data_IF_116746934076
#
_entry.id   IF_116746934076
#
_cell.length_a   1.000
_cell.length_b   1.000
_cell.length_c   1.000
_cell.angle_alpha   90.00
_cell.angle_beta   90.00
_cell.angle_gamma   90.00
#
_symmetry.space_group_name_H-M   'P 1'
#
loop_
_entity.id
_entity.type
_entity.pdbx_description
1 polymer ?
#
# COMPACT_ATOMS: atom_id res chain seq x y z
N UNK A 1 -4.48 16.88 24.09
CA UNK A 1 -4.82 15.34 23.38
C UNK A 1 -3.39 14.87 22.62
N UNK A 2 -3.02 13.45 23.54
CA UNK A 2 -1.76 13.16 23.54
C UNK A 2 -1.63 12.90 21.78
N UNK A 3 -0.28 13.06 21.55
CA UNK A 3 0.20 12.97 20.12
C UNK A 3 0.61 11.66 19.97
N UNK A 4 -0.20 10.88 19.78
CA UNK A 4 0.06 9.25 19.89
C UNK A 4 1.40 9.04 18.63
N UNK A 5 2.28 8.72 19.55
CA UNK A 5 3.45 8.83 18.44
C UNK A 5 3.14 7.76 17.26
N UNK A 6 2.75 8.49 15.84
CA UNK A 6 2.61 7.74 14.83
C UNK A 6 3.77 6.70 14.48
N UNK A 7 3.47 5.37 14.29
CA UNK A 7 4.47 4.87 13.56
C UNK A 7 4.14 3.96 12.59
N UNK A 8 4.41 4.32 11.21
CA UNK A 8 4.06 4.56 9.46
C UNK A 8 4.22 2.57 9.52
N UNK A 9 5.25 2.02 10.18
CA UNK A 9 5.22 0.50 10.14
C UNK A 9 3.92 -0.06 10.25
N UNK A 10 3.48 0.41 11.28
CA UNK A 10 2.42 -0.45 12.19
C UNK A 10 0.85 0.27 11.78
N UNK A 11 0.83 1.82 11.13
CA UNK A 11 -0.22 2.27 10.59
C UNK A 11 -0.80 1.37 9.33
N UNK A 12 0.05 1.03 8.56
CA UNK A 12 -0.82 0.64 7.13
C UNK A 12 -1.60 -0.89 7.37
N UNK A 13 -1.22 -1.43 8.73
CA UNK A 13 -2.27 -2.65 8.68
C UNK A 13 -3.39 -2.17 9.22
N UNK A 14 -3.56 -1.13 9.80
CA UNK A 14 -5.15 -0.60 10.12
C UNK A 14 -5.99 -0.26 8.64
N UNK A 15 -5.43 -0.34 7.40
CA UNK A 15 -6.11 -0.27 6.47
C UNK A 15 -5.85 -1.13 5.25
N UNK A 16 -7.04 -1.98 4.87
CA UNK A 16 -7.31 -2.85 3.54
C UNK A 16 -6.33 -2.52 2.47
N UNK A 17 -5.85 -3.51 1.70
CA UNK A 17 -5.17 -3.23 0.85
C UNK A 17 -5.47 -2.13 -0.34
N UNK A 18 -7.18 -2.61 0.06
CA UNK A 18 -8.13 -1.87 -1.55
C UNK A 18 -8.01 -0.35 -0.90
N UNK A 19 -8.16 -0.07 0.38
CA UNK A 19 -7.72 1.31 1.08
C UNK A 19 -6.77 1.83 0.55
N UNK A 20 -5.10 1.26 1.03
CA UNK A 20 -4.25 1.55 0.87
C UNK A 20 -3.81 2.41 -0.96
N UNK A 21 -4.32 1.30 -1.84
CA UNK A 21 -4.42 1.24 -3.35
C UNK A 21 -4.98 2.46 -3.55
N UNK A 22 -6.44 3.16 -2.64
CA UNK A 22 -7.34 4.05 -3.24
C UNK A 22 -6.39 5.66 -2.96
N UNK A 23 -5.47 5.37 -1.74
CA UNK A 23 -4.91 6.68 -1.16
C UNK A 23 -3.95 6.56 -2.07
N UNK A 24 -2.73 6.06 -2.48
CA UNK A 24 -2.12 5.80 -3.69
C UNK A 24 -2.54 6.34 -4.87
N UNK A 25 -3.76 6.29 -5.26
CA UNK A 25 -4.42 6.56 -6.79
C UNK A 25 -4.90 8.06 -6.10
N UNK A 26 -5.48 8.41 -4.93
CA UNK A 26 -5.96 9.85 -4.73
C UNK A 26 -4.02 10.44 -4.62
N UNK A 27 -3.12 10.39 -4.01
CA UNK A 27 -1.89 10.90 -3.88
C UNK A 27 -1.58 11.20 -5.59
N UNK A 28 -1.56 10.34 -6.76
CA UNK A 28 -0.96 10.21 -7.84
C UNK A 28 -1.74 11.44 -8.65
N UNK A 29 -3.35 11.60 -8.62
CA UNK A 29 -4.11 12.31 -8.81
C UNK A 29 -4.11 13.49 -8.37
N UNK A 30 -3.69 13.86 -6.87
CA UNK A 30 -3.70 14.90 -6.61
C UNK A 30 -2.39 15.69 -7.40
N UNK A 31 -1.03 15.05 -7.35
CA UNK A 31 0.48 15.19 -7.67
C UNK A 31 -0.05 16.03 -9.47
N UNK A 32 -1.20 14.85 -10.03
CA UNK A 32 -0.79 15.32 -11.25
C UNK A 32 -1.95 16.61 -11.84
N UNK A 33 -2.70 17.20 -10.84
CA UNK A 33 -3.96 18.00 -10.48
C UNK A 33 -2.64 19.44 -10.28
N UNK A 34 -2.34 19.33 -9.44
CA UNK A 34 -1.55 20.64 -8.86
C UNK A 34 -0.17 20.38 -10.46
N UNK A 35 0.29 19.35 -10.76
CA UNK A 35 1.49 19.81 -11.59
C UNK A 35 0.94 20.53 -13.22
N UNK A 36 -0.85 20.08 -13.28
CA UNK A 36 -1.60 20.79 -14.64
C UNK A 36 -1.35 22.06 -13.96
N UNK A 37 -1.96 22.22 -12.89
CA UNK A 37 -2.74 23.58 -12.53
C UNK A 37 -1.01 24.77 -12.85
N UNK A 38 0.07 23.98 -12.30
CA UNK A 38 1.17 25.38 -12.45
C UNK A 38 1.76 25.18 -13.53
N UNK A 39 1.05 24.94 -14.64
CA UNK A 39 1.39 24.89 -16.14
C UNK A 39 0.50 25.94 -16.57
N UNK A 40 -0.82 26.25 -16.55
CA UNK A 40 -1.59 27.32 -16.63
C UNK A 40 -1.06 28.76 -16.74
N UNK A 41 -0.49 29.17 -15.72
CA UNK A 41 0.33 30.74 -15.67
C UNK A 41 1.01 30.65 -16.61
N UNK A 42 0.58 31.46 -17.52
CA UNK A 42 1.76 32.14 -19.10
C UNK A 42 2.92 32.93 -17.73
N UNK A 43 3.83 32.84 -17.71
CA UNK A 43 4.71 33.25 -17.46
C UNK A 43 5.30 34.47 -18.36
N UNK A 44 6.95 34.77 -17.86
CA UNK A 44 7.67 35.49 -18.98
C UNK A 44 8.47 34.34 -19.35
N UNK A 45 8.26 34.27 -20.55
CA UNK A 45 8.93 33.40 -21.69
C UNK A 45 10.86 33.70 -22.02
N UNK A 46 11.16 34.52 -21.01
CA UNK A 46 12.87 35.25 -21.19
C UNK A 46 13.81 34.63 -20.27
N UNK A 47 13.42 33.60 -19.90
CA UNK A 47 14.21 32.80 -19.44
C UNK A 47 14.05 31.72 -19.25
N UNK A 48 13.25 31.12 -20.56
CA UNK A 48 12.51 29.60 -20.56
C UNK A 48 13.81 28.88 -21.43
N UNK A 49 14.52 27.81 -21.27
CA UNK A 49 15.45 27.06 -22.09
C UNK A 49 14.99 26.71 -22.96
N UNK A 50 15.38 26.58 -24.52
CA UNK A 50 14.76 25.90 -25.65
C UNK A 50 14.14 24.38 -25.80
N UNK A 51 13.02 23.78 -25.36
CA UNK A 51 12.49 22.53 -25.05
C UNK A 51 11.79 22.43 -23.65
N UNK A 52 11.97 23.63 -22.82
CA UNK A 52 11.51 23.33 -21.08
C UNK A 52 10.01 23.09 -21.64
N UNK A 53 9.22 23.40 -22.03
CA UNK A 53 7.47 23.14 -22.34
C UNK A 53 7.72 21.90 -22.97
N UNK A 54 8.21 21.35 -23.45
CA UNK A 54 8.01 20.23 -24.35
C UNK A 54 8.26 19.01 -23.11
N UNK A 55 9.56 19.39 -22.21
CA UNK A 55 9.99 18.40 -21.01
C UNK A 55 8.79 18.63 -20.33
N UNK A 56 7.99 19.74 -20.03
CA UNK A 56 7.42 19.97 -19.12
C UNK A 56 5.91 18.66 -19.53
N UNK A 57 5.31 19.39 -20.48
CA UNK A 57 3.96 18.25 -21.44
C UNK A 57 4.67 17.10 -21.30
N UNK A 58 5.73 16.51 -21.40
CA UNK A 58 6.41 15.14 -21.20
C UNK A 58 6.01 14.20 -20.00
N UNK A 59 6.74 15.12 -18.48
CA UNK A 59 6.76 15.05 -17.47
C UNK A 59 5.30 14.91 -16.80
N UNK A 60 4.17 15.67 -17.49
CA UNK A 60 2.66 15.01 -17.23
C UNK A 60 2.29 14.18 -18.02
N UNK A 61 2.91 13.66 -19.40
CA UNK A 61 2.13 12.22 -19.99
C UNK A 61 2.43 11.90 -18.86
N UNK A 62 4.13 11.35 -18.35
CA UNK A 62 4.63 10.41 -17.61
C UNK A 62 3.65 10.31 -16.10
N UNK A 63 3.20 11.24 -15.76
CA UNK A 63 2.14 11.53 -14.44
C UNK A 63 0.94 10.94 -14.25
N UNK A 64 0.39 11.05 -15.73
CA UNK A 64 -0.92 10.52 -16.35
C UNK A 64 -0.29 9.32 -16.56
N UNK A 65 -0.09 8.70 -16.65
CA UNK A 65 0.27 7.02 -16.82
C UNK A 65 0.71 6.33 -15.39
N UNK A 66 1.57 7.28 -14.61
CA UNK A 66 1.79 6.73 -13.10
C UNK A 66 0.46 6.41 -12.56
N UNK A 67 -1.17 7.64 -12.87
CA UNK A 67 -2.10 7.29 -11.88
C UNK A 67 -2.87 6.31 -12.54
N UNK A 68 -2.44 6.24 -14.06
CA UNK A 68 -3.41 5.13 -14.88
C UNK A 68 -2.81 3.61 -14.34
N UNK A 69 -1.82 3.53 -13.93
CA UNK A 69 -1.16 2.06 -13.05
C UNK A 69 -1.97 2.09 -11.94
N UNK A 70 -1.79 2.99 -10.99
CA UNK A 70 -2.41 3.16 -9.50
C UNK A 70 -4.08 2.91 -10.40
N UNK A 71 -4.65 3.23 -11.05
CA UNK A 71 -6.20 3.06 -10.82
C UNK A 71 -6.30 1.43 -11.54
N UNK A 72 -5.57 0.76 -11.97
CA UNK A 72 -5.46 -0.44 -12.49
C UNK A 72 -5.40 -1.48 -11.12
N UNK A 73 -4.41 -0.79 -10.53
CA UNK A 73 -3.87 -1.58 -9.29
C UNK A 73 -5.10 -1.48 -8.02
N UNK A 74 -6.00 -0.24 -7.64
CA UNK A 74 -7.03 -0.08 -7.13
C UNK A 74 -7.96 -0.79 -7.25
N UNK A 75 -8.29 -0.97 -8.81
CA UNK A 75 -9.68 -1.79 -9.61
C UNK A 75 -9.12 -3.39 -9.14
N UNK A 76 -7.63 -3.98 -9.32
CA UNK A 76 -7.66 -5.35 -8.79
C UNK A 76 -7.47 -5.66 -7.35
N UNK A 77 -7.76 -4.20 -6.83
CA UNK A 77 -7.26 -4.87 -5.17
C UNK A 77 -8.90 -4.95 -4.64
N UNK A 78 -9.65 -4.10 -5.52
CA UNK A 78 -11.63 -4.66 -5.15
C UNK A 78 -12.17 -5.85 -6.20
N UNK A 79 -10.94 -6.49 -6.44
CA UNK A 79 -11.19 -7.71 -7.24
C UNK A 79 -11.77 -7.65 -8.72
N UNK A 80 -11.66 -6.65 -9.32
CA UNK A 80 -12.29 -6.16 -10.83
C UNK A 80 -11.49 -7.19 -11.61
N UNK A 81 -11.79 -7.95 -12.57
CA UNK A 81 -11.70 -8.73 -13.50
C UNK A 81 -10.44 -8.22 -14.39
N UNK A 82 -10.10 -8.93 -14.96
CA UNK A 82 -8.68 -8.39 -16.03
C UNK A 82 -9.56 -8.29 -17.52
N UNK A 83 -10.34 -8.83 -17.66
CA UNK A 83 -11.31 -8.76 -19.06
C UNK A 83 -12.29 -7.22 -18.61
N UNK A 84 -13.17 -6.85 -17.77
CA UNK A 84 -13.23 -5.74 -17.33
C UNK A 84 -12.34 -4.41 -17.10
N UNK A 85 -11.14 -4.94 -16.84
CA UNK A 85 -10.01 -3.78 -17.06
C UNK A 85 -10.20 -3.14 -18.53
N UNK A 86 -9.89 -4.50 -19.29
CA UNK A 86 -9.02 -4.50 -20.76
C UNK A 86 -10.05 -3.65 -21.72
N UNK A 87 -12.06 -3.48 -21.49
CA UNK A 87 -13.13 -3.35 -21.83
C UNK A 87 -12.75 -1.76 -21.93
N UNK A 88 -12.06 -1.35 -20.91
CA UNK A 88 -12.17 0.05 -20.13
C UNK A 88 -11.25 0.85 -21.24
N UNK A 89 -10.27 0.22 -21.28
CA UNK A 89 -8.83 0.18 -21.69
C UNK A 89 -8.70 0.05 -23.41
N UNK A 90 -9.71 -0.50 -24.37
CA UNK A 90 -9.93 -0.51 -25.33
C UNK A 90 -8.44 -1.78 -25.69
N UNK A 91 -8.38 -2.94 -24.91
CA UNK A 91 -7.50 -3.46 -25.23
C UNK A 91 -7.82 -4.86 -24.92
N UNK A 92 -6.80 -6.27 -25.84
CA UNK A 92 -7.13 -7.34 -25.27
C UNK A 92 -6.97 -7.57 -23.69
N UNK A 93 -7.28 -8.50 -22.62
CA UNK A 93 -7.68 -8.96 -21.61
C UNK A 93 -5.84 -9.53 -21.47
N UNK A 94 -5.29 -10.31 -22.63
CA UNK A 94 -3.89 -11.09 -22.33
C UNK A 94 -2.49 -9.40 -21.87
N UNK A 95 -3.14 -8.51 -23.20
CA UNK A 95 -2.34 -7.05 -23.35
C UNK A 95 -2.59 -6.47 -22.41
N UNK A 96 -3.54 -6.57 -21.52
CA UNK A 96 -3.77 -5.75 -19.98
C UNK A 96 -3.13 -6.35 -18.99
N UNK A 97 -3.56 -7.64 -19.26
CA UNK A 97 -2.94 -8.31 -17.51
C UNK A 97 -1.48 -8.68 -17.90
N UNK A 98 -0.48 -8.40 -19.20
CA UNK A 98 1.16 -8.61 -19.40
C UNK A 98 1.96 -7.37 -19.03
N UNK A 99 0.93 -6.43 -19.44
CA UNK A 99 1.46 -4.98 -19.22
C UNK A 99 1.68 -4.39 -17.84
N UNK A 100 0.34 -4.99 -16.76
CA UNK A 100 0.36 -4.46 -15.33
C UNK A 100 0.78 -5.20 -14.85
N UNK A 101 0.74 -7.11 -14.98
CA UNK A 101 1.05 -7.70 -13.85
C UNK A 101 2.60 -7.22 -12.85
N UNK A 102 3.43 -6.62 -13.43
CA UNK A 102 4.30 -6.86 -13.02
C UNK A 102 4.24 -5.54 -11.75
N UNK A 103 3.73 -4.50 -12.20
CA UNK A 103 3.09 -3.52 -11.31
C UNK A 103 2.42 -4.28 -9.93
N UNK A 104 1.24 -5.30 -10.67
CA UNK A 104 0.28 -6.04 -9.66
C UNK A 104 1.37 -6.73 -8.29
N UNK A 105 1.95 -7.25 -9.15
CA UNK A 105 3.14 -8.41 -8.07
C UNK A 105 4.19 -7.28 -7.65
N UNK A 106 4.73 -6.12 -7.78
CA UNK A 106 5.34 -5.79 -7.46
C UNK A 106 4.54 -4.83 -6.05
N UNK A 107 3.76 -4.09 -6.10
CA UNK A 107 2.15 -3.69 -5.44
C UNK A 107 2.65 -4.46 -4.16
N UNK A 108 1.89 -6.08 -4.58
CA UNK A 108 1.53 -7.21 -3.63
C UNK A 108 2.71 -7.39 -2.46
N UNK A 109 4.39 -7.65 -3.57
CA UNK A 109 4.92 -7.73 -2.43
C UNK A 109 5.38 -5.94 -1.77
N UNK A 110 5.19 -5.19 -1.71
CA UNK A 110 6.10 -3.64 -1.53
C UNK A 110 4.67 -3.63 -0.07
N UNK A 111 3.50 -4.61 -0.09
CA UNK A 111 2.92 -4.67 0.73
C UNK A 111 3.42 -5.00 2.59
N UNK A 112 4.41 -5.65 1.92
CA UNK A 112 4.65 -6.89 3.28
C UNK A 112 6.52 -6.17 2.82
N UNK A 113 7.15 -5.96 2.25
CA UNK A 113 8.46 -5.33 1.93
C UNK A 113 8.40 -4.02 1.77
N UNK A 114 8.19 -2.90 2.40
CA UNK A 114 8.11 -1.93 2.24
C UNK A 114 9.36 -0.77 1.55
N UNK A 115 10.45 -1.47 2.03
CA UNK A 115 11.38 -0.79 1.88
C UNK A 115 12.12 -1.84 0.74
N UNK A 116 13.30 -1.02 -0.34
CA UNK A 116 14.01 -2.08 -1.24
C UNK A 116 15.27 -2.82 -0.43
N UNK A 117 15.70 -3.66 -1.01
CA UNK A 117 16.78 -4.55 -0.12
C UNK A 117 18.18 -3.99 -0.11
N UNK A 118 18.64 -2.96 0.95
CA UNK A 118 20.12 -2.49 0.83
C UNK A 118 20.83 -3.16 -0.26
N UNK A 119 21.30 -3.10 -1.13
CA UNK A 119 22.58 -3.77 -1.68
C UNK A 119 23.81 -3.97 -1.36
N UNK A 120 24.18 -5.42 -1.36
CA UNK A 120 25.81 -5.47 -0.19
C UNK A 120 26.55 -4.66 -0.96
N UNK A 121 27.13 -3.87 0.26
CA UNK A 121 28.61 -3.12 0.02
C UNK A 121 28.11 -1.54 -0.15
N UNK A 122 26.87 -1.34 -0.28
CA UNK A 122 26.63 -0.05 -0.29
C UNK A 122 27.05 1.05 1.01
N UNK A 123 27.68 1.92 0.88
CA UNK A 123 28.25 3.11 2.13
C UNK A 123 27.28 3.66 2.75
N UNK A 124 25.78 3.76 2.27
CA UNK A 124 24.91 4.58 3.01
C UNK A 124 23.31 3.93 2.60
N UNK A 125 23.18 2.86 3.87
CA UNK A 125 21.60 2.46 3.28
C UNK A 125 20.55 3.54 3.29
N UNK A 126 20.48 4.07 1.64
CA UNK A 126 19.32 4.26 1.62
C UNK A 126 18.06 3.63 1.05
N UNK A 127 17.07 3.50 2.39
CA UNK A 127 16.14 2.82 2.15
C UNK A 127 15.27 3.91 1.17
N UNK A 128 15.27 3.20 0.08
CA UNK A 128 14.04 4.16 -0.39
C UNK A 128 12.78 3.20 -0.71
N UNK A 129 11.81 3.61 -0.43
CA UNK A 129 10.56 3.04 -0.48
C UNK A 129 10.07 2.25 -1.63
N UNK A 130 9.88 1.06 -1.58
CA UNK A 130 9.16 0.38 -2.10
C UNK A 130 7.82 0.51 -2.34
N UNK A 131 7.22 0.39 -1.40
CA UNK A 131 5.71 0.90 -1.15
C UNK A 131 5.48 2.32 -1.67
N UNK A 132 4.44 2.33 -2.60
CA UNK A 132 3.89 3.98 -2.58
C UNK A 132 3.52 4.72 -1.14
N UNK A 133 4.59 6.15 -1.29
CA UNK A 133 4.53 6.63 0.06
C UNK A 133 3.36 7.22 0.84
N UNK A 134 2.45 7.51 -0.05
CA UNK A 134 0.76 7.47 0.66
C UNK A 134 -0.24 6.00 1.23
N UNK A 135 0.57 4.96 0.88
CA UNK A 135 0.07 3.81 1.02
C UNK A 135 1.39 2.99 2.71
N UNK A 136 2.66 4.05 2.42
CA UNK A 136 3.91 3.51 3.69
C UNK A 136 3.11 4.75 5.13
N UNK A 137 2.26 6.03 4.54
CA UNK A 137 1.96 7.05 5.76
C UNK A 137 1.15 6.84 5.53
N UNK A 138 -0.07 5.83 5.77
CA UNK A 138 -1.81 6.13 5.10
C UNK A 138 -2.68 7.47 5.94
N UNK A 139 -2.17 7.73 7.07
CA UNK A 139 -2.44 8.48 8.39
C UNK A 139 -2.30 10.06 7.45
N UNK A 140 -0.92 9.99 7.61
CA UNK A 140 -0.47 11.50 7.13
C UNK A 140 -1.11 11.96 5.69
N UNK A 141 -0.78 10.75 5.22
CA UNK A 141 -1.17 11.15 2.82
C UNK A 141 -2.63 10.93 3.21
N UNK A 142 -3.58 11.00 3.76
CA UNK A 142 -5.10 11.16 4.14
C UNK A 142 -5.57 12.21 4.64
N UNK A 143 -4.63 12.84 5.44
CA UNK A 143 -5.13 14.35 5.79
C UNK A 143 -4.60 15.08 5.35
N UNK A 144 -3.46 14.78 4.51
CA UNK A 144 -3.08 16.04 3.33
C UNK A 144 -3.89 16.21 2.20
N UNK A 145 -4.48 14.47 1.88
CA UNK A 145 -5.42 14.74 0.87
C UNK A 145 -6.93 15.26 0.73
N UNK A 146 -7.26 15.13 2.50
CA UNK A 146 -8.66 15.79 3.11
C UNK A 146 -8.41 17.43 2.80
N UNK A 147 -7.28 17.82 3.32
CA UNK A 147 -6.69 19.15 3.37
C UNK A 147 -6.79 20.15 1.72
N UNK A 148 -6.33 19.26 0.79
CA UNK A 148 -5.72 19.42 -0.47
C UNK A 148 -7.67 19.59 -0.91
N UNK A 149 -8.67 18.67 -0.52
CA UNK A 149 -9.73 18.57 -1.33
C UNK A 149 -10.55 19.68 -0.31
N UNK A 150 -10.47 20.35 0.59
CA UNK A 150 -11.38 20.77 1.25
C UNK A 150 -10.64 22.27 0.60
N UNK A 151 -9.64 22.81 0.56
CA UNK A 151 -8.89 24.23 0.00
C UNK A 151 -9.49 24.56 -1.49
N UNK A 152 -9.80 23.27 -2.30
CA UNK A 152 -10.39 23.21 -3.26
C UNK A 152 -11.70 23.04 -3.06
N UNK A 153 -12.69 22.93 -1.85
CA UNK A 153 -14.17 23.32 -2.19
C UNK A 153 -14.76 22.15 -2.17
N UNK A 154 -14.12 20.85 -2.20
CA UNK A 154 -14.15 19.26 -2.47
C UNK A 154 -14.38 18.60 -0.75
N UNK A 155 -14.31 19.48 -0.12
CA UNK A 155 -14.38 18.50 1.81
C UNK A 155 -15.60 17.90 1.84
N UNK A 156 -16.47 18.06 1.40
CA UNK A 156 -17.64 17.36 1.52
C UNK A 156 -17.42 15.51 1.03
N UNK A 157 -16.36 15.38 0.20
CA UNK A 157 -16.16 14.24 -0.26
C UNK A 157 -14.57 13.98 0.20
N UNK A 158 -14.34 14.36 1.25
CA UNK A 158 -12.82 13.99 1.97
C UNK A 158 -12.39 12.33 1.78
N UNK A 159 -11.20 12.57 1.21
CA UNK A 159 -10.57 11.33 0.80
C UNK A 159 -10.54 10.22 1.85
N UNK A 160 -10.18 10.36 2.87
CA UNK A 160 -10.46 9.47 4.39
C UNK A 160 -12.01 8.87 4.58
N UNK A 161 -12.86 9.56 4.32
CA UNK A 161 -14.45 9.67 4.81
C UNK A 161 -15.29 8.74 3.60
N UNK A 162 -14.30 8.53 2.54
CA UNK A 162 -14.43 7.71 1.49
C UNK A 162 -13.86 6.10 1.73
N UNK A 163 -12.86 5.45 2.59
CA UNK A 163 -12.12 4.71 3.09
C UNK A 163 -13.10 3.99 3.06
N UNK A 164 -13.11 1.99 2.87
CA UNK A 164 -13.39 1.63 3.53
C UNK A 164 -13.12 0.88 4.87
N UNK A 165 -14.00 1.26 6.04
CA UNK A 165 -13.82 0.07 7.47
C UNK A 165 -13.11 -1.02 6.88
N UNK A 166 -11.64 -1.29 7.70
CA UNK A 166 -10.98 -2.37 7.81
C UNK A 166 -12.19 -3.70 8.46
N UNK A 167 -12.32 -4.68 7.75
CA UNK A 167 -13.23 -5.70 8.40
C UNK A 167 -12.47 -6.89 9.17
N UNK A 168 -12.99 -7.40 10.45
CA UNK A 168 -11.87 -8.32 10.60
C UNK A 168 -11.46 -9.39 9.28
N UNK A 169 -12.48 -9.99 8.32
CA UNK A 169 -12.16 -10.99 7.36
C UNK A 169 -11.00 -10.60 6.49
N UNK A 170 -10.99 -8.80 6.25
CA UNK A 170 -9.79 -8.63 5.36
C UNK A 170 -8.71 -8.39 6.49
N UNK A 171 -8.15 -8.18 7.45
CA UNK A 171 -7.70 -8.27 8.19
C UNK A 171 -6.56 -9.57 8.52
N UNK A 172 -7.48 -10.54 8.38
CA UNK A 172 -7.23 -11.67 8.54
C UNK A 172 -6.84 -12.15 6.99
N UNK A 173 -7.33 -12.15 6.29
CA UNK A 173 -6.41 -11.45 4.34
C UNK A 173 -5.29 -11.53 4.27
N UNK A 174 -5.23 -10.14 5.11
CA UNK A 174 -3.80 -10.06 5.07
C UNK A 174 -2.47 -10.73 6.20
N UNK A 175 -3.35 -11.21 7.20
CA UNK A 175 -2.39 -12.08 8.15
C UNK A 175 -1.93 -12.96 7.11
N UNK A 176 -2.89 -13.89 6.35
CA UNK A 176 -2.50 -14.55 5.87
C UNK A 176 -1.65 -14.74 4.64
N UNK A 177 -2.20 -13.66 3.61
CA UNK A 177 -1.13 -13.45 2.57
C UNK A 177 0.63 -12.90 3.06
N UNK A 178 0.31 -12.28 4.16
CA UNK A 178 1.52 -11.95 4.59
C UNK A 178 2.72 -13.47 5.18
N UNK A 179 2.28 -14.57 5.97
CA UNK A 179 2.33 -15.54 6.15
C UNK A 179 2.85 -16.20 4.60
N UNK A 180 1.87 -16.48 3.88
CA UNK A 180 1.80 -17.02 2.19
C UNK A 180 3.35 -16.28 1.96
N UNK A 181 3.72 -14.82 1.86
CA UNK A 181 4.75 -14.55 1.38
C UNK A 181 5.81 -14.46 1.66
N UNK A 182 6.10 -14.72 3.33
CA UNK A 182 7.26 -15.42 3.66
C UNK A 182 7.69 -16.64 3.93
N UNK A 183 6.65 -17.59 3.32
CA UNK A 183 6.78 -19.33 2.81
C UNK A 183 6.88 -18.91 1.46
N UNK A 184 6.59 -18.01 0.91
CA UNK A 184 7.07 -18.11 -1.11
C UNK A 184 8.33 -18.75 -1.54
N UNK A 185 9.59 -17.96 -0.68
CA UNK A 185 10.63 -18.89 -1.15
C UNK A 185 11.12 -20.15 -0.08
N UNK A 186 10.67 -21.36 -0.92
CA UNK A 186 11.06 -22.50 -0.54
C UNK A 186 12.66 -22.78 0.07
N UNK A 187 13.14 -22.23 -0.27
CA UNK A 187 14.77 -22.34 0.02
C UNK A 187 15.50 -21.30 0.73
N UNK A 188 14.55 -19.63 1.06
CA UNK A 188 15.16 -19.35 2.14
C UNK A 188 14.23 -19.26 3.23
N UNK A 189 15.06 -19.78 4.65
CA UNK A 189 14.20 -19.53 5.86
C UNK A 189 13.87 -18.06 5.73
N UNK A 190 12.49 -18.13 6.35
CA UNK A 190 11.38 -17.46 6.81
C UNK A 190 12.10 -16.16 7.78
N UNK A 191 12.15 -15.26 7.46
CA UNK A 191 12.61 -14.48 8.60
C UNK A 191 12.19 -14.13 10.11
N UNK A 192 12.93 -14.87 11.36
CA UNK A 192 11.77 -15.42 11.97
C UNK A 192 11.42 -13.76 13.32
N UNK A 193 11.96 -12.89 13.06
CA UNK A 193 11.31 -11.62 14.15
C UNK A 193 9.94 -11.41 12.69
N UNK A 194 9.95 -11.17 11.62
CA UNK A 194 8.92 -11.46 11.05
C UNK A 194 7.19 -12.28 11.62
N UNK A 195 8.00 -13.67 11.14
CA UNK A 195 7.38 -14.32 11.15
C UNK A 195 6.72 -14.34 12.97
N UNK A 196 7.77 -14.38 13.68
CA UNK A 196 6.73 -13.70 14.94
C UNK A 196 5.51 -12.84 14.87
N UNK A 197 5.90 -11.30 14.06
CA UNK A 197 5.06 -10.18 14.59
C UNK A 197 3.74 -10.96 13.57
N UNK A 198 3.69 -11.67 12.69
CA UNK A 198 2.51 -11.82 11.92
C UNK A 198 1.80 -12.88 12.75
N UNK A 199 2.54 -14.22 13.63
CA UNK A 199 1.97 -15.39 14.25
C UNK A 199 1.02 -14.49 15.35
N UNK A 200 1.94 -13.33 16.02
CA UNK A 200 1.54 -12.88 17.19
C UNK A 200 -0.22 -11.76 16.83
N UNK A 201 0.57 -11.20 15.68
CA UNK A 201 -1.17 -10.32 15.13
C UNK A 201 -2.54 -11.59 14.71
N UNK A 202 -1.63 -12.83 14.25
CA UNK A 202 -3.05 -13.41 13.63
C UNK A 202 -3.27 -13.99 15.20
N UNK A 203 -3.06 -14.21 16.36
CA UNK A 203 -3.65 -14.62 17.22
C UNK A 203 -4.81 -13.29 18.28
N UNK A 204 -3.81 -12.01 18.35
CA UNK A 204 -4.97 -11.12 18.61
C UNK A 204 -5.65 -10.95 17.74
N UNK A 205 -5.96 -11.37 16.41
CA UNK A 205 -7.03 -11.08 15.65
C UNK A 205 -7.94 -12.26 15.86
N UNK A 206 -7.81 -13.25 15.82
CA UNK A 206 -8.65 -14.86 16.48
C UNK A 206 -9.02 -14.75 17.51
N UNK A 207 -8.68 -13.93 18.38
CA UNK A 207 -9.05 -13.09 19.80
C UNK A 207 -10.27 -12.63 19.61
N UNK A 208 -10.18 -11.57 19.09
CA UNK A 208 -11.40 -10.37 18.45
C UNK A 208 -12.34 -11.19 17.68
N UNK A 209 -12.20 -11.98 16.64
CA UNK A 209 -13.15 -12.70 15.79
C UNK A 209 -13.74 -13.71 17.00
N UNK A 210 -13.34 -14.39 17.68
CA UNK A 210 -13.74 -14.92 18.92
C UNK A 210 -14.82 -14.08 19.56
N UNK A 211 -14.57 -12.99 19.48
CA UNK A 211 -15.70 -12.00 21.05
C UNK A 211 -16.50 -11.32 20.48
N UNK A 212 -16.04 -10.66 18.64
CA UNK A 212 -16.79 -9.77 18.42
C UNK A 212 -17.75 -10.32 17.21
N UNK A 213 -17.57 -11.17 16.54
CA UNK A 213 -18.46 -12.56 15.61
C UNK A 213 -19.08 -13.90 16.49
N UNK A 214 -19.19 -13.69 17.28
CA UNK A 214 -19.41 -14.96 18.63
C UNK A 214 -18.67 -16.27 17.59
N UNK A 215 -17.69 -16.42 17.37
CA UNK A 215 -16.72 -17.88 16.93
C UNK A 215 -15.55 -18.86 17.93
N UNK A 216 -16.34 -19.13 18.78
CA UNK A 216 -15.74 -20.07 19.61
C UNK A 216 -14.39 -20.59 18.84
N UNK A 217 -14.47 -21.08 17.87
CA UNK A 217 -13.76 -21.76 17.46
C UNK A 217 -12.66 -21.15 16.99
N UNK A 218 -12.28 -19.95 16.94
CA UNK A 218 -11.55 -18.74 16.84
C UNK A 218 -10.72 -19.09 17.75
N UNK A 219 -11.00 -19.12 19.14
CA UNK A 219 -10.37 -18.74 20.54
C UNK A 219 -9.89 -19.56 20.41
N UNK A 220 -9.63 -21.14 20.23
CA UNK A 220 -9.17 -22.21 20.11
C UNK A 220 -7.85 -21.79 19.28
N UNK A 221 -8.01 -21.88 17.78
CA UNK A 221 -6.88 -20.99 16.85
C UNK A 221 -5.99 -20.25 17.44
N UNK A 222 -6.45 -18.97 18.37
CA UNK A 222 -6.00 -17.77 19.12
C UNK A 222 -4.58 -18.90 20.17
N UNK A 223 -5.26 -19.70 21.00
CA UNK A 223 -3.95 -20.47 21.59
C UNK A 223 -3.56 -21.29 20.97
N UNK A 224 -3.50 -22.09 19.81
CA UNK A 224 -2.78 -22.39 18.49
C UNK A 224 -1.69 -21.45 18.49
N UNK A 225 -2.11 -20.08 17.64
CA UNK A 225 -1.42 -19.17 17.29
C UNK A 225 -0.42 -18.80 18.53
N UNK A 226 -0.69 -18.61 20.10
CA UNK A 226 0.01 -17.89 20.90
C UNK A 226 1.18 -18.88 21.02
N UNK A 227 0.44 -20.12 21.19
CA UNK A 227 1.64 -21.14 22.02
C UNK A 227 2.62 -21.21 20.76
N UNK A 228 2.76 -20.83 19.55
CA UNK A 228 3.43 -20.95 17.92
C UNK A 228 4.32 -19.65 18.56
N UNK A 229 3.78 -18.61 18.63
CA UNK A 229 4.58 -17.01 18.84
C UNK A 229 5.44 -17.26 20.22
N UNK A 230 5.03 -17.76 21.02
CA UNK A 230 5.95 -18.13 22.49
C UNK A 230 6.95 -18.87 21.54
N UNK A 231 6.75 -20.49 21.56
CA UNK A 231 7.88 -21.03 20.71
C UNK A 231 9.01 -20.26 20.14
N UNK A 232 8.07 -19.87 18.68
CA UNK A 232 9.42 -18.46 17.90
C UNK A 232 9.92 -17.89 18.40
N UNK A 233 9.48 -16.95 19.74
CA UNK A 233 10.41 -16.29 20.39
C UNK A 233 11.12 -17.08 21.49
N UNK A 234 11.06 -18.12 21.67
CA UNK A 234 12.07 -18.96 22.65
C UNK A 234 13.38 -19.30 21.57
N UNK A 235 12.60 -19.66 20.40
CA UNK A 235 13.37 -19.87 19.47
C UNK A 235 14.73 -18.63 18.82
N UNK A 236 14.49 -17.34 18.96
CA UNK A 236 14.95 -15.88 18.25
C UNK A 236 15.83 -16.06 20.16
N UNK A 237 15.40 -15.89 20.81
CA UNK A 237 15.89 -15.18 22.41
C UNK A 237 17.38 -16.25 22.35
N UNK A 238 17.02 -18.06 22.25
CA UNK A 238 18.16 -18.71 21.99
C UNK A 238 19.25 -18.84 21.20
N UNK A 239 18.90 -18.11 20.17
CA UNK A 239 19.97 -18.16 18.91
C UNK A 239 20.67 -16.69 19.24
N UNK A 240 20.09 -15.76 20.05
CA UNK A 240 21.18 -14.80 20.05
C UNK A 240 21.84 -14.68 20.88
#
# INVERSE_FOLDING_TARGET
>A
MTDAKHDPDTERYAYSPKALARLALSYELRELADRAAAGVPTGSDEYDEPGEEVAEAFALVHQAQEVLVRAVLYERARHTSWEAIAEQLDMKKQSAHERYREAEQTWKDALHEPFNPIPPGARFPYNYLRLHEAAYEPIKAGRDLDEWAQERGQGEHAVTGGLPTLSLLDEMGQVLDGLSYLYRDMHKRPDPAARLRLTERKAALLDRIAIEEGRPEAAAQAEEARALAAQLRAEIEGTA
#
